data_IF_441667189678
#
_entry.id   IF_441667189678
#
_cell.length_a   1.000
_cell.length_b   1.000
_cell.length_c   1.000
_cell.angle_alpha   90.00
_cell.angle_beta   90.00
_cell.angle_gamma   90.00
#
_symmetry.space_group_name_H-M   'P 1'
#
loop_
_entity.id
_entity.type
_entity.pdbx_description
1 polymer ?
#
# COMPACT_ATOMS: atom_id res chain seq x y z
N UNK A 1 -12.70 4.96 -14.62
CA UNK A 1 -11.69 5.48 -14.39
C UNK A 1 -10.43 5.35 -15.59
N UNK A 2 -9.78 6.37 -15.77
CA UNK A 2 -8.56 6.19 -17.23
C UNK A 2 -7.05 6.93 -16.57
N UNK A 3 -6.24 5.85 -17.02
CA UNK A 3 -5.16 5.48 -17.20
C UNK A 3 -4.10 7.55 -17.78
N UNK A 4 -3.82 8.06 -16.21
CA UNK A 4 -3.12 9.22 -16.42
C UNK A 4 -1.15 9.48 -16.56
N UNK A 5 -1.00 7.98 -15.27
CA UNK A 5 0.91 7.92 -15.55
C UNK A 5 0.85 6.58 -15.24
N UNK A 6 2.04 5.76 -15.50
CA UNK A 6 2.41 5.13 -14.83
C UNK A 6 3.83 4.73 -14.60
N UNK A 7 4.81 4.42 -13.94
CA UNK A 7 6.26 3.90 -13.04
C UNK A 7 6.61 2.50 -13.14
N UNK A 8 7.50 1.96 -14.07
CA UNK A 8 8.13 0.40 -14.20
C UNK A 8 9.13 1.16 -13.83
N UNK A 9 9.40 0.16 -12.44
CA UNK A 9 10.71 -0.22 -11.17
C UNK A 9 11.82 -1.76 -11.27
N UNK A 10 12.69 -1.89 -11.64
CA UNK A 10 13.22 -3.08 -10.97
C UNK A 10 12.58 -3.96 -11.70
N UNK A 11 12.18 -3.93 -13.14
CA UNK A 11 11.92 -4.88 -13.94
C UNK A 11 12.60 -5.28 -15.62
N UNK A 12 13.28 -6.85 -15.35
CA UNK A 12 13.99 -7.20 -16.53
C UNK A 12 15.39 -6.20 -16.99
N UNK A 13 15.20 -4.76 -18.45
CA UNK A 13 16.18 -4.40 -18.86
C UNK A 13 15.76 -3.00 -17.80
N UNK A 14 14.76 -2.85 -17.22
CA UNK A 14 14.32 -0.87 -17.17
C UNK A 14 14.47 -1.17 -15.35
N UNK A 15 15.26 -0.25 -15.02
CA UNK A 15 15.49 0.04 -13.47
C UNK A 15 14.76 1.17 -12.59
N UNK A 16 14.20 2.18 -13.52
CA UNK A 16 13.25 2.86 -13.49
C UNK A 16 13.14 3.35 -14.56
N UNK A 17 11.89 3.57 -14.90
CA UNK A 17 11.44 4.25 -16.24
C UNK A 17 11.04 5.83 -16.07
N UNK A 18 11.30 6.68 -14.47
CA UNK A 18 10.46 7.42 -14.08
C UNK A 18 9.21 7.82 -14.05
N UNK A 19 8.26 8.81 -14.15
CA UNK A 19 6.98 8.77 -14.30
C UNK A 19 6.78 9.02 -15.76
N UNK A 20 5.90 8.19 -16.13
CA UNK A 20 5.53 8.13 -17.95
C UNK A 20 4.06 8.63 -17.57
N UNK A 21 4.07 10.11 -18.23
CA UNK A 21 2.42 10.46 -18.90
C UNK A 21 2.23 10.12 -19.43
N UNK A 22 0.51 9.65 -19.86
CA UNK A 22 -0.30 8.78 -20.39
C UNK A 22 -1.08 10.02 -20.94
N UNK A 23 -1.02 10.26 -22.54
CA UNK A 23 -2.01 11.39 -23.08
C UNK A 23 -3.27 10.55 -23.00
N UNK A 24 -4.42 11.72 -23.19
CA UNK A 24 -6.06 11.33 -23.13
C UNK A 24 -6.47 10.58 -24.15
N UNK A 25 -5.59 10.20 -25.50
CA UNK A 25 -6.21 9.90 -26.60
C UNK A 25 -5.11 9.02 -27.28
N UNK A 26 -3.83 9.10 -27.30
CA UNK A 26 -2.81 8.11 -28.49
C UNK A 26 -1.73 9.20 -27.23
N UNK A 27 -1.06 7.55 -26.66
CA UNK A 27 0.37 7.91 -26.30
C UNK A 27 1.49 6.68 -27.15
N UNK A 28 2.53 7.34 -28.10
CA UNK A 28 3.60 7.40 -28.47
C UNK A 28 4.38 6.58 -27.75
N UNK A 29 5.10 5.39 -27.96
CA UNK A 29 6.15 5.06 -26.95
C UNK A 29 7.67 5.27 -27.98
N UNK A 30 8.44 6.50 -28.26
CA UNK A 30 9.43 6.01 -29.03
C UNK A 30 10.84 6.08 -28.44
N UNK A 31 11.51 4.75 -28.97
CA UNK A 31 12.94 4.79 -28.56
C UNK A 31 14.06 3.90 -29.34
N UNK A 32 15.33 4.13 -29.32
CA UNK A 32 15.99 3.36 -30.26
C UNK A 32 16.21 1.64 -29.40
N UNK A 33 16.05 1.46 -28.16
CA UNK A 33 15.81 0.31 -27.41
C UNK A 33 14.46 -0.52 -27.70
N UNK A 34 14.21 -1.44 -28.57
CA UNK A 34 13.59 -2.43 -28.75
C UNK A 34 12.35 -3.00 -27.62
N UNK A 35 13.54 -3.43 -26.79
CA UNK A 35 13.34 -4.43 -25.48
C UNK A 35 13.26 -3.42 -24.49
N UNK A 36 13.12 -2.31 -24.56
CA UNK A 36 12.40 -1.42 -23.19
C UNK A 36 11.01 -0.93 -23.69
N UNK A 37 10.96 -0.93 -24.80
CA UNK A 37 9.29 -0.25 -25.00
C UNK A 37 8.26 -1.71 -24.64
N UNK A 38 8.44 -2.82 -25.14
CA UNK A 38 8.13 -4.34 -24.80
C UNK A 38 8.40 -4.09 -23.45
N UNK A 39 9.05 -4.26 -22.42
CA UNK A 39 9.31 -4.36 -20.96
C UNK A 39 7.84 -3.41 -20.64
N UNK A 40 8.27 -2.09 -21.30
CA UNK A 40 7.53 -1.29 -20.39
C UNK A 40 5.84 -1.41 -21.00
N UNK A 41 5.23 -2.20 -21.75
CA UNK A 41 3.78 -2.44 -21.99
C UNK A 41 3.64 -3.73 -21.30
N UNK A 42 4.93 -4.83 -21.28
CA UNK A 42 4.29 -6.00 -20.19
C UNK A 42 4.30 -5.89 -19.17
N UNK A 43 4.94 -4.59 -18.73
CA UNK A 43 4.65 -4.28 -17.29
C UNK A 43 3.45 -3.96 -16.90
N UNK A 44 3.06 -3.13 -18.02
CA UNK A 44 1.51 -2.20 -17.82
C UNK A 44 0.75 -3.24 -17.89
N UNK A 45 0.52 -3.61 -18.23
CA UNK A 45 -0.16 -5.48 -18.58
C UNK A 45 -0.81 -6.05 -17.65
N UNK A 46 0.83 -6.19 -17.15
CA UNK A 46 1.38 -7.57 -15.36
C UNK A 46 0.23 -6.52 -14.76
N UNK A 47 -0.09 -5.40 -14.33
CA UNK A 47 -0.89 -4.83 -13.65
C UNK A 47 -2.01 -5.65 -13.46
N UNK A 48 -2.91 -5.13 -14.60
CA UNK A 48 -4.21 -5.84 -14.19
C UNK A 48 -4.28 -7.00 -15.68
N UNK A 49 -3.54 -7.93 -15.70
CA UNK A 49 -3.72 -9.10 -16.37
C UNK A 49 -5.09 -9.83 -17.00
N UNK A 50 -5.19 -9.60 -18.28
CA UNK A 50 -6.42 -10.49 -18.64
C UNK A 50 -6.26 -11.98 -18.55
N UNK A 51 -5.05 -12.62 -18.59
CA UNK A 51 -5.04 -14.09 -17.85
C UNK A 51 -4.00 -13.94 -16.68
N UNK A 52 -3.80 -15.05 -16.12
CA UNK A 52 -3.71 -15.60 -14.96
C UNK A 52 -1.76 -15.09 -14.74
N UNK A 53 -1.42 -14.04 -15.55
CA UNK A 53 0.11 -13.58 -15.94
C UNK A 53 0.22 -12.98 -14.45
N UNK A 54 1.37 -13.59 -13.45
CA UNK A 54 1.90 -13.41 -12.16
C UNK A 54 3.27 -12.79 -12.93
N UNK A 55 4.01 -11.55 -11.64
CA UNK A 55 5.24 -11.27 -11.87
C UNK A 55 6.07 -12.60 -11.44
N UNK A 56 7.05 -12.75 -12.18
CA UNK A 56 8.26 -14.20 -11.60
C UNK A 56 9.66 -13.55 -10.83
N UNK A 57 9.41 -13.31 -10.00
CA UNK A 57 10.70 -12.64 -9.32
C UNK A 57 11.90 -13.05 -9.78
N UNK A 58 12.14 -14.47 -10.02
CA UNK A 58 13.42 -14.77 -10.43
C UNK A 58 13.82 -14.54 -11.57
N UNK A 59 12.68 -14.58 -12.55
CA UNK A 59 13.11 -14.25 -14.22
C UNK A 59 12.66 -12.79 -14.75
N UNK A 60 11.89 -12.55 -14.20
CA UNK A 60 11.50 -10.77 -14.06
C UNK A 60 12.18 -9.56 -13.41
N UNK A 61 13.30 -10.07 -12.44
CA UNK A 61 13.91 -9.02 -12.12
C UNK A 61 15.28 -9.11 -12.28
N UNK A 62 15.79 -7.55 -12.55
CA UNK A 62 17.16 -7.53 -12.95
C UNK A 62 18.37 -8.61 -12.78
N UNK A 63 18.46 -9.44 -13.33
CA UNK A 63 19.27 -10.68 -13.23
C UNK A 63 20.45 -10.03 -12.19
N UNK A 64 21.59 -9.54 -13.22
CA UNK A 64 22.27 -9.12 -12.11
C UNK A 64 22.22 -7.83 -10.99
N UNK A 65 21.20 -7.73 -10.46
CA UNK A 65 21.03 -6.85 -9.25
C UNK A 65 20.25 -8.27 -8.33
N UNK A 66 19.51 -8.88 -8.58
CA UNK A 66 18.62 -9.99 -7.89
C UNK A 66 19.46 -10.40 -6.29
N UNK A 67 20.67 -11.42 -6.50
CA UNK A 67 21.63 -12.01 -5.80
C UNK A 67 21.50 -10.67 -4.50
N UNK A 68 22.04 -10.00 -5.21
CA UNK A 68 22.94 -8.71 -4.45
C UNK A 68 21.65 -7.77 -3.49
N UNK A 69 20.39 -7.35 -4.40
CA UNK A 69 19.47 -6.50 -3.80
C UNK A 69 18.82 -7.70 -3.11
N UNK A 70 18.25 -8.98 -3.21
CA UNK A 70 17.74 -9.96 -2.22
C UNK A 70 18.68 -10.56 -0.96
N UNK A 71 19.96 -9.72 -0.86
CA UNK A 71 20.35 -10.00 0.43
C UNK A 71 20.09 -9.05 1.44
N UNK A 72 19.19 -7.51 1.29
CA UNK A 72 19.79 -6.40 1.34
C UNK A 72 17.64 -5.97 1.97
N UNK A 73 16.85 -6.44 1.08
CA UNK A 73 15.85 -6.37 1.00
C UNK A 73 14.96 -7.62 0.80
N UNK A 74 13.54 -7.82 0.82
CA UNK A 74 12.87 -8.95 0.81
C UNK A 74 12.08 -8.27 -0.61
N UNK A 75 12.34 -8.74 -1.56
CA UNK A 75 12.50 -8.79 -3.10
C UNK A 75 11.19 -8.65 -3.67
N UNK A 76 10.43 -9.58 -2.83
CA UNK A 76 8.87 -10.17 -3.07
C UNK A 76 8.07 -9.03 -2.74
N UNK A 77 8.42 -8.31 -2.01
CA UNK A 77 7.58 -6.97 -1.95
C UNK A 77 7.72 -5.58 -2.16
N UNK A 78 8.94 -5.91 -3.55
CA UNK A 78 9.01 -4.88 -4.63
C UNK A 78 7.82 -4.71 -5.23
N UNK A 79 7.51 -3.19 -6.04
CA UNK A 79 6.34 -2.56 -6.73
C UNK A 79 7.23 -3.12 -8.22
N UNK A 80 7.29 -3.74 -8.85
CA UNK A 80 7.27 -3.73 -10.66
C UNK A 80 6.76 -2.34 -11.25
N UNK A 81 5.14 -2.08 -10.91
CA UNK A 81 4.97 -1.79 -11.97
C UNK A 81 3.65 -0.61 -10.61
N UNK A 82 3.61 1.03 -10.63
CA UNK A 82 2.65 1.39 -10.44
C UNK A 82 2.13 2.50 -11.59
N UNK A 83 0.84 2.53 -11.26
CA UNK A 83 -0.08 3.68 -12.29
C UNK A 83 -0.65 4.35 -11.55
N UNK A 84 -1.33 5.45 -11.88
CA UNK A 84 -2.18 6.60 -11.33
C UNK A 84 -3.17 6.58 -12.22
N UNK A 85 -4.64 6.54 -11.92
CA UNK A 85 -5.79 6.45 -13.10
C UNK A 85 -6.68 8.09 -12.47
N UNK A 86 -7.04 8.55 -13.17
CA UNK A 86 -8.13 9.46 -12.48
C UNK A 86 -9.30 8.57 -12.66
N UNK A 87 -10.15 8.95 -11.66
CA UNK A 87 -11.47 8.35 -10.86
C UNK A 87 -12.05 9.28 -11.91
N UNK A 88 -13.18 8.18 -12.15
CA UNK A 88 -14.75 9.02 -12.95
C UNK A 88 -15.88 8.94 -11.79
N UNK A 89 -16.54 9.67 -12.46
CA UNK A 89 -18.27 9.82 -10.91
C UNK A 89 -18.35 9.14 -9.74
N UNK A 90 -18.49 7.18 -10.69
CA UNK A 90 -18.95 6.74 -10.56
C UNK A 90 -17.93 5.86 -9.30
N UNK A 91 -16.57 5.93 -9.54
CA UNK A 91 -15.67 5.58 -8.49
C UNK A 91 -15.56 6.70 -7.52
N UNK A 92 -16.09 7.87 -7.69
CA UNK A 92 -15.61 9.25 -7.13
C UNK A 92 -16.81 9.20 -5.68
N UNK A 93 -18.16 8.83 -6.16
CA UNK A 93 -19.12 8.95 -5.57
C UNK A 93 -19.26 7.43 -4.83
N UNK A 94 -18.37 6.23 -4.63
CA UNK A 94 -18.18 5.53 -4.26
C UNK A 94 -17.13 5.67 -3.29
N UNK A 95 -16.14 6.58 -3.26
CA UNK A 95 -15.16 7.30 -2.34
C UNK A 95 -15.54 7.83 -1.51
N UNK A 96 -16.60 9.28 -1.60
CA UNK A 96 -17.83 9.62 -0.64
C UNK A 96 -18.31 8.75 -0.19
N UNK A 97 -18.84 7.86 -0.63
CA UNK A 97 -20.01 7.20 0.43
C UNK A 97 -19.30 6.33 1.06
N UNK A 98 -17.55 5.66 1.04
CA UNK A 98 -17.49 4.97 1.82
C UNK A 98 -16.32 6.54 3.04
N UNK A 99 -15.92 7.49 2.62
CA UNK A 99 -15.16 8.11 3.24
C UNK A 99 -15.37 9.07 3.84
N UNK A 100 -17.09 9.43 3.38
CA UNK A 100 -17.43 10.93 3.53
C UNK A 100 -17.23 12.09 2.60
N UNK A 101 -18.03 13.31 2.75
CA UNK A 101 -17.68 14.19 1.74
C UNK A 101 -16.70 14.76 2.10
N UNK A 102 -15.85 15.17 0.55
CA UNK A 102 -15.07 16.16 0.78
C UNK A 102 -13.44 15.52 0.79
N UNK A 103 -13.40 14.69 1.35
CA UNK A 103 -12.67 13.42 2.36
C UNK A 103 -11.25 13.10 0.70
N UNK A 104 -11.43 12.75 0.34
CA UNK A 104 -10.65 12.12 -1.09
C UNK A 104 -10.16 13.67 -1.79
N UNK A 105 -9.05 14.25 -1.42
CA UNK A 105 -8.58 15.68 -1.92
C UNK A 105 -8.28 15.44 -3.39
N UNK A 106 -7.91 14.56 -3.99
CA UNK A 106 -7.30 14.44 -5.51
C UNK A 106 -8.51 13.11 -5.78
N UNK A 107 -9.00 13.87 -7.37
CA UNK A 107 -9.76 12.28 -8.21
C UNK A 107 -8.44 11.55 -8.96
N UNK A 108 -7.94 11.08 -8.18
CA UNK A 108 -6.76 10.80 -8.50
C UNK A 108 -6.31 9.00 -7.33
N UNK A 109 -6.29 8.09 -8.16
CA UNK A 109 -5.79 6.78 -7.65
C UNK A 109 -5.02 6.13 -7.69
N UNK A 110 -3.81 5.90 -7.11
CA UNK A 110 -2.23 4.77 -7.55
C UNK A 110 -2.61 3.87 -7.29
N UNK A 111 -1.96 2.64 -8.05
CA UNK A 111 -2.26 1.52 -7.91
C UNK A 111 -1.13 0.81 -8.02
N UNK A 112 -0.54 -0.21 -7.50
CA UNK A 112 0.54 -0.60 -7.68
C UNK A 112 0.25 -2.19 -7.42
N UNK A 113 1.21 -3.05 -8.02
CA UNK A 113 0.92 -4.62 -8.17
C UNK A 113 2.72 -4.88 -7.56
N UNK A 114 2.90 -5.81 -6.53
CA UNK A 114 4.73 -6.42 -6.39
C UNK A 114 4.46 -7.53 -6.73
N UNK A 115 5.68 -8.06 -6.41
CA UNK A 115 6.43 -9.26 -7.06
C UNK A 115 5.65 -10.67 -6.25
N UNK A 116 4.97 -10.27 -5.14
CA UNK A 116 4.37 -11.40 -4.59
C UNK A 116 3.02 -11.49 -4.87
N UNK A 117 2.50 -10.36 -6.03
CA UNK A 117 1.10 -10.74 -6.44
C UNK A 117 0.21 -10.11 -5.69
N UNK A 118 0.67 -8.76 -4.29
CA UNK A 118 -0.14 -7.82 -3.42
C UNK A 118 -0.35 -7.36 -4.15
N UNK A 119 -1.59 -6.58 -4.25
CA UNK A 119 -1.86 -5.57 -5.01
C UNK A 119 -1.36 -3.90 -3.32
N UNK A 120 -1.02 -2.67 -3.93
CA UNK A 120 -1.76 -1.56 -3.10
C UNK A 120 -1.71 -0.72 -3.56
N UNK A 121 -2.81 0.16 -2.93
CA UNK A 121 -3.61 1.36 -3.28
C UNK A 121 -3.60 2.54 -2.63
N UNK A 122 -3.25 3.25 -3.27
CA UNK A 122 -2.95 4.95 -1.95
C UNK A 122 -4.09 6.02 -2.85
N UNK A 123 -4.81 6.29 -2.25
CA UNK A 123 -5.45 7.79 -2.64
C UNK A 123 -5.08 8.79 -1.72
N UNK A 124 -5.36 10.07 -1.93
CA UNK A 124 -5.07 11.00 -1.60
C UNK A 124 -5.90 11.61 -1.03
N UNK A 125 -5.83 11.57 1.01
CA UNK A 125 -6.79 11.56 1.85
C UNK A 125 -6.86 12.88 2.81
N UNK A 126 -8.22 13.75 3.30
CA UNK A 126 -8.02 14.70 4.09
C UNK A 126 -8.03 14.45 5.66
N UNK A 127 -7.34 13.57 6.03
CA UNK A 127 -7.22 13.08 7.34
C UNK A 127 -7.71 14.24 8.67
N UNK A 128 -7.43 15.29 8.65
CA UNK A 128 -8.68 15.88 9.67
C UNK A 128 -9.97 16.30 9.19
N UNK A 129 -10.38 15.96 7.92
CA UNK A 129 -11.91 16.33 7.35
C UNK A 129 -12.41 14.79 7.62
N UNK A 130 -11.57 13.53 7.99
CA UNK A 130 -12.21 12.21 7.52
C UNK A 130 -12.69 12.25 8.92
N UNK A 131 -11.41 12.44 9.99
CA UNK A 131 -11.84 12.90 11.55
C UNK A 131 -13.14 13.26 11.71
N UNK A 132 -13.25 14.59 11.45
CA UNK A 132 -14.81 15.57 11.53
C UNK A 132 -15.76 14.48 10.83
N UNK A 133 -15.99 13.87 9.79
CA UNK A 133 -16.90 12.94 9.35
C UNK A 133 -16.78 11.81 10.53
N UNK A 134 -16.26 10.98 10.77
CA UNK A 134 -16.12 9.84 11.72
C UNK A 134 -17.02 10.54 13.04
N UNK A 135 -16.04 11.64 13.94
CA UNK A 135 -16.27 11.93 15.04
C UNK A 135 -17.71 12.79 15.01
N UNK A 136 -18.46 12.88 14.18
CA UNK A 136 -19.53 13.60 14.18
C UNK A 136 -20.55 13.26 15.07
N UNK A 137 -20.96 12.14 15.20
CA UNK A 137 -21.32 11.57 16.06
C UNK A 137 -20.98 11.27 17.37
N UNK A 138 -19.48 11.48 17.92
CA UNK A 138 -18.92 11.17 18.84
C UNK A 138 -19.08 12.34 19.95
N UNK A 139 -19.46 11.89 21.73
CA UNK A 139 -19.42 12.84 22.87
C UNK A 139 -18.47 13.75 23.02
N UNK A 140 -17.48 13.56 22.56
CA UNK A 140 -16.09 13.90 22.54
C UNK A 140 -15.10 14.52 21.58
N UNK A 141 -15.94 14.79 20.95
CA UNK A 141 -15.03 14.86 19.10
C UNK A 141 -14.13 16.41 19.01
N UNK A 142 -14.44 17.18 19.81
CA UNK A 142 -14.06 18.16 19.95
C UNK A 142 -12.54 18.12 20.50
N UNK A 143 -12.77 17.66 21.93
CA UNK A 143 -11.09 16.95 22.51
C UNK A 143 -10.68 15.78 21.89
N UNK A 144 -11.14 14.96 21.20
CA UNK A 144 -10.43 14.14 19.97
C UNK A 144 -9.76 14.79 18.97
N UNK A 145 -10.18 15.59 18.38
CA UNK A 145 -10.13 16.43 17.31
C UNK A 145 -8.61 17.62 17.88
N UNK A 146 -8.61 17.79 18.78
CA UNK A 146 -7.65 18.79 19.38
C UNK A 146 -6.48 17.85 19.95
N UNK A 147 -6.71 16.85 20.33
CA UNK A 147 -5.60 15.82 20.69
C UNK A 147 -4.61 15.21 19.76
N UNK A 148 -6.12 14.58 18.22
CA UNK A 148 -4.97 13.81 17.47
C UNK A 148 -5.44 14.76 16.03
N UNK A 149 -4.29 14.52 15.60
CA UNK A 149 -3.84 15.51 14.19
C UNK A 149 -4.10 14.41 12.83
N UNK A 150 -4.19 12.80 13.42
CA UNK A 150 -3.52 11.88 12.52
C UNK A 150 -4.43 10.06 13.01
N UNK A 151 -5.13 10.09 11.78
CA UNK A 151 -5.80 8.63 12.07
C UNK A 151 -5.08 7.26 12.84
N UNK A 152 -3.95 7.73 12.57
CA UNK A 152 -2.85 6.58 13.11
C UNK A 152 -2.98 6.82 14.89
N UNK A 153 -2.94 8.29 15.42
CA UNK A 153 -3.09 8.48 16.34
C UNK A 153 -4.49 8.27 17.13
N UNK A 154 -5.88 8.80 16.42
CA UNK A 154 -7.08 8.25 16.74
C UNK A 154 -6.97 6.92 17.06
N UNK A 155 -6.46 6.37 15.96
CA UNK A 155 -6.90 4.98 16.14
C UNK A 155 -6.04 4.09 17.50
N UNK A 156 -5.10 4.68 18.02
CA UNK A 156 -4.01 4.15 18.73
C UNK A 156 -5.16 4.90 20.25
N UNK A 157 -5.45 5.70 20.40
CA UNK A 157 -6.06 6.31 21.42
C UNK A 157 -7.89 5.55 21.35
N UNK A 158 -8.03 5.22 20.50
CA UNK A 158 -9.56 4.48 20.30
C UNK A 158 -9.34 2.72 20.61
N UNK A 159 -8.01 2.80 20.36
CA UNK A 159 -7.80 1.15 20.83
C UNK A 159 -8.12 0.43 22.31
N UNK A 160 -8.89 -0.65 21.96
CA UNK A 160 -9.31 -0.89 23.78
C UNK A 160 -7.61 -1.68 24.43
N UNK A 161 -7.50 -0.30 25.68
CA UNK A 161 -6.49 -1.08 26.46
C UNK A 161 -5.95 -2.14 26.48
N UNK A 162 -5.22 -2.71 26.55
CA UNK A 162 -4.48 -4.33 26.44
C UNK A 162 -5.33 -4.45 28.10
N UNK A 163 -6.31 -5.50 28.03
CA UNK A 163 -6.57 -5.97 29.33
C UNK A 163 -5.26 -6.16 29.74
N UNK A 164 -4.70 -5.50 31.28
CA UNK A 164 -3.49 -5.67 31.68
C UNK A 164 -4.25 -7.66 32.57
N UNK A 165 -2.94 -7.99 32.02
CA UNK A 165 -3.25 -9.11 32.90
C UNK A 165 -2.45 -9.55 34.28
N UNK A 166 -3.70 -9.17 35.19
CA UNK A 166 -3.53 -9.76 36.68
C UNK A 166 -2.45 -10.44 36.61
N UNK A 167 -1.06 -10.09 36.96
CA UNK A 167 -0.26 -11.19 37.34
C UNK A 167 -0.64 -11.50 39.09
N UNK A 168 -1.07 -12.67 38.91
CA UNK A 168 -1.26 -13.43 40.20
C UNK A 168 0.04 -13.50 41.37
N UNK A 169 0.09 -13.30 41.90
CA UNK A 169 1.57 -13.29 42.99
C UNK A 169 1.89 -14.60 43.23
N UNK A 170 2.99 -15.16 42.92
CA UNK A 170 3.95 -16.61 43.20
C UNK A 170 3.95 -16.69 44.56
N UNK A 171 3.62 -18.01 45.27
CA UNK A 171 4.01 -18.48 46.68
C UNK A 171 5.14 -18.89 46.45
N UNK A 172 5.84 -18.50 47.37
CA UNK A 172 6.90 -18.53 48.11
C UNK A 172 7.75 -19.86 48.26
N UNK A 173 8.64 -20.15 48.02
CA UNK A 173 8.99 -21.66 48.47
C UNK A 173 9.18 -21.64 49.73
N UNK A 174 9.11 -22.67 50.75
CA UNK A 174 9.42 -23.56 51.30
C UNK A 174 9.93 -24.72 51.51
N UNK A 175 11.20 -25.47 51.54
CA UNK A 175 11.53 -26.42 51.80
C UNK A 175 10.97 -27.58 52.92
N UNK A 176 11.09 -28.81 52.74
CA UNK A 176 11.33 -29.69 53.50
C UNK A 176 11.71 -31.11 52.76
N UNK A 177 13.00 -31.81 52.76
CA UNK A 177 13.63 -32.86 53.39
C UNK A 177 12.60 -34.23 53.82
N UNK A 178 12.71 -35.41 52.99
CA UNK A 178 12.94 -36.69 53.70
C UNK A 178 12.73 -37.90 52.80
N UNK A 179 13.90 -38.49 52.41
CA UNK A 179 13.67 -40.63 52.97
C UNK A 179 12.13 -41.84 52.48
N UNK A 180 12.85 -42.58 51.44
CA UNK A 180 11.97 -43.92 51.27
C UNK A 180 10.96 -43.91 50.22
N UNK A 181 11.11 -45.06 49.95
CA UNK A 181 11.49 -46.55 49.73
C UNK A 181 11.90 -46.47 48.18
#
# INVERSE_FOLDING_TARGET
MKLTSFRVRRYKNVLDSTEVSVESDVTTLVGMNESGKSTMLDALYRLNPVYDDAFVERDDYPRWRWKRDGRKEDLSAVTPIEATFALDEVDSDALRAALGDGVAVQETVTIGRRYNGTYWLRVAVDEPRFMKNVLADHPDAEALLEAHITVASLKEALAPAPKVAVVAPNPTEDAEEAADE
#
